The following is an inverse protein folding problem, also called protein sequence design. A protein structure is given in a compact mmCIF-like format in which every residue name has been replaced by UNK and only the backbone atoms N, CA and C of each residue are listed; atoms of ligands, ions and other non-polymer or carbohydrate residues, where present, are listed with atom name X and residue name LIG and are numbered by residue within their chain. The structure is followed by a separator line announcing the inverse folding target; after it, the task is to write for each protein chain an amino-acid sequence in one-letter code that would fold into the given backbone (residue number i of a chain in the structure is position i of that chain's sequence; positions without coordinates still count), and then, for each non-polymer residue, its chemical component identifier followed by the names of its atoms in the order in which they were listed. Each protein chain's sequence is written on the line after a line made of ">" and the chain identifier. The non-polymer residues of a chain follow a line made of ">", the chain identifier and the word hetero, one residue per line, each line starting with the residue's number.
data_IF_144434339768
#
_entry.id   IF_144434339768
#
_cell.length_a   1.000
_cell.length_b   1.000
_cell.length_c   1.000
_cell.angle_alpha   90.00
_cell.angle_beta   90.00
_cell.angle_gamma   90.00
#
_symmetry.space_group_name_H-M   'P 1'
#
loop_
_entity.id
_entity.type
_entity.pdbx_description
1 polymer ?
#
# COMPACT_ATOMS: atom_id res chain seq x y z
N UNK A 1 4.93 -18.22 -6.95
CA UNK A 1 5.81 -16.82 -5.68
C UNK A 1 4.89 -15.48 -5.89
N UNK A 2 4.48 -15.36 -4.84
CA UNK A 2 3.32 -13.97 -5.23
C UNK A 2 3.97 -12.99 -5.46
N UNK A 3 5.41 -12.63 -6.19
CA UNK A 3 6.14 -11.32 -6.30
C UNK A 3 5.43 -11.06 -7.76
N UNK A 4 4.89 -11.84 -8.44
CA UNK A 4 4.64 -11.35 -9.73
C UNK A 4 3.13 -12.19 -10.45
N UNK A 5 2.21 -11.53 -9.31
CA UNK A 5 0.72 -11.91 -9.94
C UNK A 5 0.36 -10.86 -10.11
N UNK A 6 -0.61 -10.24 -11.37
CA UNK A 6 -0.77 -9.10 -11.91
C UNK A 6 -2.16 -9.12 -11.44
N UNK A 7 -2.78 -10.04 -11.19
CA UNK A 7 -4.29 -9.83 -10.23
C UNK A 7 -4.02 -9.06 -9.04
N UNK A 8 -2.89 -9.39 -8.19
CA UNK A 8 -2.64 -8.96 -6.71
C UNK A 8 -2.20 -7.18 -7.01
N UNK A 9 -1.34 -7.23 -8.37
CA UNK A 9 -1.53 -5.48 -8.67
C UNK A 9 -2.43 -4.72 -8.98
N UNK A 10 -3.45 -5.10 -9.51
CA UNK A 10 -4.44 -4.52 -9.91
C UNK A 10 -5.73 -4.44 -8.56
N UNK A 11 -5.63 -5.39 -7.96
CA UNK A 11 -5.84 -5.43 -6.77
C UNK A 11 -5.53 -4.38 -5.80
N UNK A 12 -4.34 -4.31 -5.53
CA UNK A 12 -2.96 -3.33 -5.00
C UNK A 12 -3.74 -1.91 -5.18
N UNK A 13 -3.68 -1.58 -6.92
CA UNK A 13 -4.17 0.04 -7.09
C UNK A 13 -5.64 0.17 -6.80
N UNK A 14 -6.45 -0.68 -6.51
CA UNK A 14 -7.89 -0.87 -6.66
C UNK A 14 -7.95 -0.22 -5.11
N UNK A 15 -7.39 -1.07 -3.80
CA UNK A 15 -7.03 -0.81 -2.63
C UNK A 15 -6.47 0.69 -1.76
N UNK A 16 -5.99 0.91 -2.79
CA UNK A 16 -5.41 2.46 -3.04
C UNK A 16 -6.49 3.43 -3.17
N UNK A 17 -6.72 3.26 -4.29
CA UNK A 17 -8.09 4.62 -4.92
C UNK A 17 -9.06 4.52 -4.01
N UNK A 18 -9.39 2.96 -3.41
CA UNK A 18 -10.99 3.01 -2.57
C UNK A 18 -10.45 3.57 -1.11
N UNK A 19 -8.71 3.43 -0.60
CA UNK A 19 -8.73 4.39 0.64
C UNK A 19 -8.27 5.52 0.11
N UNK A 20 -8.95 6.44 0.57
CA UNK A 20 -8.23 8.24 0.32
C UNK A 20 -7.22 8.59 1.63
N UNK A 21 -7.39 7.52 2.65
CA UNK A 21 -6.54 7.83 3.81
C UNK A 21 -4.96 7.28 2.91
N UNK A 22 -4.90 5.94 2.86
CA UNK A 22 -3.74 5.13 2.17
C UNK A 22 -3.32 5.52 1.25
N UNK A 23 -4.21 6.54 0.15
CA UNK A 23 -3.83 7.31 -1.14
C UNK A 23 -3.20 8.47 -0.32
N UNK A 24 -3.88 9.12 0.60
CA UNK A 24 -2.76 10.45 0.55
C UNK A 24 -1.07 10.10 0.99
N UNK A 25 -1.22 9.03 2.45
CA UNK A 25 -0.24 8.94 2.94
C UNK A 25 0.67 8.05 1.86
N UNK A 26 0.59 7.35 1.04
CA UNK A 26 1.61 6.79 -0.11
C UNK A 26 2.17 7.87 -1.29
N UNK A 27 0.84 8.55 -1.36
CA UNK A 27 0.94 9.83 -2.62
C UNK A 27 0.28 10.78 -2.17
N UNK A 28 1.11 11.42 -1.20
CA UNK A 28 0.64 12.83 -0.71
C UNK A 28 0.84 13.83 -2.17
N UNK A 29 -0.50 14.75 -2.12
CA UNK A 29 -0.24 16.16 -3.08
C UNK A 29 0.68 16.66 -3.03
N UNK A 30 1.45 17.12 -4.35
CA UNK A 30 2.60 18.15 -4.52
C UNK A 30 2.40 19.72 -4.49
N UNK A 31 2.36 19.92 -3.03
CA UNK A 31 2.00 21.98 -3.00
C UNK A 31 2.87 22.01 -1.82
N UNK A 32 3.69 23.54 -2.37
CA UNK A 32 4.26 24.24 -0.86
C UNK A 32 3.92 24.23 0.48
N UNK A 33 2.68 23.99 1.00
CA UNK A 33 2.10 23.99 2.19
C UNK A 33 1.15 22.56 2.55
N UNK A 34 2.15 21.45 1.98
CA UNK A 34 1.52 20.32 2.74
C UNK A 34 2.58 20.20 4.16
N UNK A 35 1.71 20.92 5.00
CA UNK A 35 1.86 21.39 6.32
C UNK A 35 0.23 20.49 6.45
N UNK A 36 0.86 18.87 7.36
CA UNK A 36 0.24 18.79 8.41
C UNK A 36 -0.46 19.38 9.43
N UNK A 37 -1.14 20.42 9.44
CA UNK A 37 -1.87 21.04 10.25
C UNK A 37 -1.68 20.43 11.42
N UNK A 38 -2.51 19.70 11.36
CA UNK A 38 -2.84 18.35 12.20
C UNK A 38 -2.33 17.47 12.85
N UNK A 39 -0.76 17.71 12.89
CA UNK A 39 0.47 16.58 12.96
C UNK A 39 0.08 15.26 13.66
N UNK A 40 -0.19 14.28 12.30
CA UNK A 40 -0.94 13.10 12.71
C UNK A 40 -1.57 12.39 11.39
N UNK A 41 -0.85 12.47 10.35
CA UNK A 41 -1.42 12.15 9.10
C UNK A 41 -0.83 10.47 9.36
N UNK A 42 -1.69 9.25 9.21
CA UNK A 42 -1.13 7.81 9.14
C UNK A 42 0.42 7.54 7.95
N UNK A 43 1.17 7.25 8.98
CA UNK A 43 2.72 7.19 8.30
C UNK A 43 2.55 6.11 6.99
N UNK A 44 3.54 5.86 6.36
CA UNK A 44 3.82 5.26 5.48
C UNK A 44 3.57 4.04 5.44
N UNK A 45 4.52 3.68 6.89
CA UNK A 45 4.63 2.03 7.20
C UNK A 45 3.59 1.55 7.35
N UNK A 46 2.36 2.10 8.25
CA UNK A 46 1.03 2.17 8.42
C UNK A 46 -0.05 1.64 7.66
N UNK A 47 0.53 2.97 6.48
CA UNK A 47 -0.21 2.56 5.41
C UNK A 47 0.08 1.56 4.18
N UNK A 48 1.54 1.22 4.34
CA UNK A 48 2.06 -0.27 3.27
C UNK A 48 1.40 -1.55 4.17
N UNK A 49 1.87 -1.48 5.41
CA UNK A 49 1.04 -2.72 6.48
C UNK A 49 -0.71 -2.45 6.49
N UNK A 50 -1.43 -1.80 5.92
CA UNK A 50 -2.56 -1.52 5.89
C UNK A 50 -3.08 -2.54 4.35
N UNK A 51 -2.62 -1.58 3.60
CA UNK A 51 -2.59 -2.75 1.96
C UNK A 51 -1.92 -3.85 2.44
N UNK A 52 -0.86 -4.59 3.12
CA UNK A 52 -0.74 -5.97 3.00
C UNK A 52 -1.93 -6.28 3.92
N UNK A 53 -2.62 -5.93 4.82
CA UNK A 53 -4.29 -6.38 5.49
C UNK A 53 -4.81 -7.01 4.40
N UNK A 54 -5.23 -5.74 3.92
CA UNK A 54 -6.24 -5.66 3.13
C UNK A 54 -6.20 -6.46 1.51
N UNK A 55 -4.96 -6.70 1.17
CA UNK A 55 -4.69 -7.39 -0.03
C UNK A 55 -4.52 -8.92 0.74
N UNK A 56 -3.81 -9.36 1.28
CA UNK A 56 -3.24 -10.41 1.66
C UNK A 56 -4.02 -11.35 2.89
N UNK A 57 -4.82 -10.34 3.68
CA UNK A 57 -5.61 -11.08 4.92
C UNK A 57 -7.38 -11.75 4.36
N UNK A 58 -7.39 -11.53 2.95
CA UNK A 58 -8.60 -11.90 2.50
C UNK A 58 -8.52 -13.31 1.55
N UNK A 59 -6.93 -13.51 1.66
CA UNK A 59 -6.34 -14.68 1.30
C UNK A 59 -6.15 -15.69 2.23
N UNK A 60 -6.83 -17.02 1.86
CA UNK A 60 -6.88 -17.62 2.76
C UNK A 60 -5.33 -18.66 3.11
N UNK A 61 -4.72 -18.52 2.19
CA UNK A 61 -3.53 -19.05 2.06
C UNK A 61 -2.62 -18.01 3.01
N UNK A 62 -2.86 -16.72 3.18
CA UNK A 62 -1.97 -15.93 3.38
C UNK A 62 -2.52 -15.11 5.21
N UNK A 63 -3.87 -15.30 5.52
CA UNK A 63 -4.55 -14.49 6.61
C UNK A 63 -3.95 -15.14 7.92
N UNK A 64 -3.58 -16.37 7.85
CA UNK A 64 -2.88 -16.76 8.97
C UNK A 64 -1.55 -16.39 8.88
N UNK A 65 -0.68 -15.95 8.10
CA UNK A 65 0.71 -15.63 8.32
C UNK A 65 0.40 -13.76 8.64
N UNK A 66 -0.90 -13.29 8.06
CA UNK A 66 -0.65 -11.83 8.30
C UNK A 66 -0.77 -11.58 9.79
N UNK A 67 -2.15 -12.77 10.09
CA UNK A 67 -2.44 -12.41 11.63
C UNK A 67 -1.21 -12.63 12.57
N UNK A 68 -0.36 -13.60 12.15
CA UNK A 68 0.22 -13.82 13.53
C UNK A 68 1.85 -12.54 13.07
N UNK A 69 1.50 -11.64 11.79
CA UNK A 69 2.94 -10.76 11.71
C UNK A 69 1.77 -9.11 12.28
N UNK A 70 0.50 -9.74 12.48
CA UNK A 70 0.34 -8.29 13.26
C UNK A 70 0.45 -8.37 14.62
N UNK A 71 1.04 -9.59 15.11
CA UNK A 71 1.34 -9.44 16.44
C UNK A 71 2.89 -8.89 16.99
N UNK A 72 3.83 -9.56 15.78
CA UNK A 72 5.16 -9.04 15.76
C UNK A 72 5.34 -7.32 14.70
N UNK A 73 6.20 -6.48 15.78
CA UNK A 73 6.56 -5.19 14.92
C UNK A 73 7.38 -5.77 13.71
N UNK A 74 8.97 -6.77 13.85
CA UNK A 74 9.50 -6.90 12.68
C UNK A 74 8.69 -7.45 11.33
N UNK A 75 7.81 -8.39 11.81
CA UNK A 75 7.12 -8.98 10.93
C UNK A 75 6.26 -7.95 9.47
N UNK A 76 5.38 -7.48 10.55
CA UNK A 76 4.83 -5.80 9.89
C UNK A 76 5.31 -5.07 9.26
N UNK A 77 6.81 -4.90 9.39
CA UNK A 77 7.30 -4.10 8.74
C UNK A 77 8.15 -5.23 7.61
N UNK A 78 8.31 -6.30 7.90
CA UNK A 78 8.79 -7.11 6.51
C UNK A 78 7.53 -7.24 5.48
N UNK A 79 6.66 -7.01 5.59
CA UNK A 79 5.39 -7.18 5.22
C UNK A 79 4.71 -5.97 4.51
N UNK A 80 5.01 -4.85 5.44
CA UNK A 80 4.99 -3.59 4.70
C UNK A 80 5.85 -3.25 3.36
N UNK A 81 7.38 -3.42 3.98
CA UNK A 81 8.65 -3.40 2.94
C UNK A 81 8.39 -3.91 1.72
N UNK A 82 7.75 -5.58 1.23
CA UNK A 82 7.19 -6.66 0.72
C UNK A 82 6.22 -5.79 -0.39
N UNK A 83 5.46 -5.20 -0.03
CA UNK A 83 4.08 -4.13 -0.39
C UNK A 83 5.06 -2.80 -1.59
N UNK A 84 5.47 -2.24 -0.48
CA UNK A 84 7.02 -1.19 -1.08
C UNK A 84 7.60 -1.59 -2.47
N UNK A 85 8.29 -2.99 -1.93
CA UNK A 85 9.07 -3.02 -3.22
C UNK A 85 7.91 -3.51 -4.66
N UNK A 86 6.82 -4.30 -4.12
CA UNK A 86 5.95 -4.46 -5.23
C UNK A 86 5.40 -3.12 -6.25
N UNK A 87 5.32 -1.82 -5.00
CA UNK A 87 4.58 -0.90 -5.74
C UNK A 87 5.71 -0.55 -6.51
N UNK A 88 7.31 0.03 -5.87
CA UNK A 88 8.32 0.38 -6.92
C UNK A 88 8.74 -0.64 -8.48
N UNK A 89 7.91 -1.96 -8.23
CA UNK A 89 8.09 -2.29 -9.55
C UNK A 89 7.04 -1.69 -10.63
N UNK A 90 6.05 -1.40 -10.29
CA UNK A 90 4.63 -0.99 -11.22
C UNK A 90 4.21 0.49 -10.48
N UNK A 91 4.61 1.09 -9.51
CA UNK A 91 3.98 2.49 -9.34
C UNK A 91 4.00 3.40 -10.17
N UNK A 92 5.32 3.93 -10.88
CA UNK A 92 5.61 4.98 -11.65
C UNK A 92 4.67 5.10 -13.10
N UNK A 93 5.08 3.62 -13.82
CA UNK A 93 4.93 4.22 -15.08
C UNK A 93 3.28 3.96 -15.29
N UNK A 94 2.70 3.48 -14.51
CA UNK A 94 1.06 3.12 -14.90
C UNK A 94 0.10 3.93 -14.33
N UNK A 95 0.61 4.73 -12.84
CA UNK A 95 -0.24 5.58 -12.74
C UNK A 95 0.24 7.31 -13.85
N UNK A 96 0.78 6.98 -14.28
CA UNK A 96 1.37 8.64 -14.83
C UNK A 96 0.43 8.24 -16.54
N UNK A 97 0.53 6.91 -16.96
CA UNK A 97 -0.41 6.50 -18.13
C UNK A 97 -1.43 6.51 -18.23
N UNK A 98 -2.12 5.87 -17.20
CA UNK A 98 -4.16 6.26 -16.87
C UNK A 98 -3.82 7.60 -16.07
N UNK A 99 -3.47 8.12 -16.03
CA UNK A 99 -4.13 9.59 -15.61
C UNK A 99 -3.48 10.81 -17.10
N UNK A 100 -2.96 10.31 -18.25
CA UNK A 100 -2.90 11.19 -19.55
C UNK A 100 -4.11 11.27 -20.27
N UNK A 101 -4.71 10.51 -20.07
CA UNK A 101 -6.13 9.78 -20.70
C UNK A 101 -7.10 10.35 -20.28
N UNK A 102 -7.89 11.20 -19.33
CA UNK A 102 -8.84 11.74 -18.89
C UNK A 102 -8.51 13.26 -18.59
#
# INVERSE_FOLDING_TARGET
>A
SWKHSPELSEKLVALIFANGSIKRSLFPPCGPNASTKDGGGMSKAVAQWELCVFLLGELPKYKASIEAAAKVPKDKLAYGNKIKNRMTTYELLALELFYRQY
#
